data_IF_169911345339
#
_entry.id   IF_169911345339
#
_cell.length_a   1.000
_cell.length_b   1.000
_cell.length_c   1.000
_cell.angle_alpha   90.00
_cell.angle_beta   90.00
_cell.angle_gamma   90.00
#
_symmetry.space_group_name_H-M   'P 1'
#
loop_
_entity.id
_entity.type
_entity.pdbx_description
1 polymer ?
#
# COMPACT_ATOMS: atom_id res chain seq x y z
N UNK A 1 -10.64 -45.95 24.29
CA UNK A 1 -10.40 -44.82 24.13
C UNK A 1 -11.12 -43.81 24.75
N UNK A 2 -12.30 -43.88 25.19
CA UNK A 2 -13.07 -43.05 26.43
C UNK A 2 -12.03 -42.92 27.30
N UNK A 3 -11.84 -43.51 28.22
CA UNK A 3 -10.62 -43.39 29.15
C UNK A 3 -9.99 -42.35 29.51
N UNK A 4 -9.18 -42.35 28.38
CA UNK A 4 -8.52 -40.88 28.10
C UNK A 4 -8.61 -39.77 28.00
N UNK A 5 -10.27 -39.47 27.32
CA UNK A 5 -10.51 -38.31 27.45
C UNK A 5 -11.40 -37.98 28.83
N UNK A 6 -12.05 -38.96 29.94
CA UNK A 6 -12.18 -38.85 31.16
C UNK A 6 -10.99 -38.46 32.29
N UNK A 7 -9.87 -39.17 31.84
CA UNK A 7 -8.76 -38.74 32.75
C UNK A 7 -8.17 -37.33 32.24
N UNK A 8 -7.90 -36.87 31.32
CA UNK A 8 -7.74 -35.44 31.01
C UNK A 8 -9.07 -34.63 31.22
N UNK A 9 -10.38 -34.74 31.47
CA UNK A 9 -11.54 -33.79 31.49
C UNK A 9 -12.05 -33.40 30.70
N UNK A 10 -11.92 -34.04 29.57
CA UNK A 10 -12.64 -33.22 28.41
C UNK A 10 -13.33 -34.19 27.51
N UNK A 11 -14.46 -33.48 26.39
CA UNK A 11 -15.22 -34.88 26.04
C UNK A 11 -14.80 -35.18 24.96
N UNK A 12 -15.52 -36.62 24.59
CA UNK A 12 -15.28 -36.87 22.76
C UNK A 12 -15.34 -35.72 22.33
N UNK A 13 -16.77 -35.30 22.06
CA UNK A 13 -16.83 -34.04 21.19
C UNK A 13 -16.32 -32.82 20.88
N UNK A 14 -16.09 -32.38 22.68
CA UNK A 14 -15.26 -31.23 22.16
C UNK A 14 -14.17 -31.08 22.20
N UNK A 15 -13.43 -32.38 21.88
CA UNK A 15 -11.71 -32.79 21.59
C UNK A 15 -11.91 -32.55 20.11
N UNK A 16 -12.92 -33.57 19.30
CA UNK A 16 -13.07 -33.48 17.60
C UNK A 16 -13.35 -32.29 17.04
N UNK A 17 -14.14 -31.18 17.90
CA UNK A 17 -14.62 -30.11 17.37
C UNK A 17 -13.15 -29.20 17.59
N UNK A 18 -12.51 -29.35 18.64
CA UNK A 18 -11.17 -28.24 18.85
C UNK A 18 -10.49 -28.90 17.62
N UNK A 19 -10.18 -30.31 17.33
CA UNK A 19 -9.22 -30.90 16.55
C UNK A 19 -9.89 -30.34 14.73
N UNK A 20 -11.33 -30.29 14.25
CA UNK A 20 -12.11 -29.60 13.21
C UNK A 20 -11.32 -27.92 13.47
N UNK A 21 -11.74 -27.25 13.76
CA UNK A 21 -11.52 -25.75 13.98
C UNK A 21 -9.96 -25.48 14.06
N UNK A 22 -8.79 -26.12 14.35
CA UNK A 22 -7.29 -26.25 14.35
C UNK A 22 -7.03 -26.33 13.04
N UNK A 23 -7.75 -27.62 12.39
CA UNK A 23 -7.60 -27.92 10.88
C UNK A 23 -7.81 -26.80 10.12
N UNK A 24 -9.15 -26.54 10.10
CA UNK A 24 -9.57 -25.18 9.31
C UNK A 24 -8.88 -24.11 9.70
N UNK A 25 -8.56 -23.76 10.55
CA UNK A 25 -7.08 -22.23 10.78
C UNK A 25 -6.01 -22.46 10.39
N UNK A 26 -5.86 -23.66 10.42
CA UNK A 26 -4.10 -24.06 10.02
C UNK A 26 -4.63 -24.07 8.22
N UNK A 27 -5.60 -24.61 7.56
CA UNK A 27 -5.83 -24.40 6.11
C UNK A 27 -5.94 -22.73 5.59
N UNK A 28 -6.35 -22.36 6.81
CA UNK A 28 -6.75 -20.74 6.24
C UNK A 28 -5.14 -20.07 5.89
N UNK A 29 -4.20 -20.49 7.16
CA UNK A 29 -3.65 -19.60 7.37
C UNK A 29 -2.50 -19.69 6.10
N UNK A 30 -2.40 -21.60 5.80
CA UNK A 30 -1.33 -22.05 4.56
C UNK A 30 -1.69 -21.47 2.81
N UNK A 31 -3.47 -21.14 3.13
CA UNK A 31 -3.79 -20.57 1.42
C UNK A 31 -3.45 -18.82 1.96
N UNK A 32 -3.56 -17.96 3.07
CA UNK A 32 -2.93 -16.66 3.17
C UNK A 32 -2.07 -16.46 2.72
N UNK A 33 -0.98 -17.60 3.05
CA UNK A 33 0.37 -17.37 3.29
C UNK A 33 1.27 -17.78 1.25
N UNK A 34 0.53 -18.76 0.85
CA UNK A 34 0.77 -18.77 -0.75
C UNK A 34 -0.11 -17.35 -1.41
N UNK A 35 -1.16 -17.19 -1.21
CA UNK A 35 -1.48 -15.83 -1.62
C UNK A 35 -0.85 -14.88 -1.40
N UNK A 36 -0.23 -14.35 -0.43
CA UNK A 36 0.92 -13.08 -0.01
C UNK A 36 2.35 -13.50 -0.58
N UNK A 37 2.37 -14.44 -0.71
CA UNK A 37 3.65 -14.88 -1.20
C UNK A 37 3.98 -14.45 -2.68
N UNK A 38 2.12 -15.07 -3.41
CA UNK A 38 2.56 -14.99 -5.09
C UNK A 38 2.34 -13.05 -5.39
N UNK A 39 1.65 -12.63 -4.79
CA UNK A 39 1.19 -10.80 -4.68
C UNK A 39 2.61 -10.39 -4.61
N UNK A 40 3.87 -11.12 -3.61
CA UNK A 40 4.93 -10.38 -2.86
C UNK A 40 5.74 -10.19 -3.91
N UNK A 41 5.43 -11.69 -4.92
CA UNK A 41 6.43 -11.93 -5.88
C UNK A 41 6.54 -10.71 -7.13
N UNK A 42 5.47 -10.64 -7.61
CA UNK A 42 5.13 -8.94 -8.19
C UNK A 42 5.58 -8.10 -7.86
N UNK A 43 4.94 -7.78 -6.10
CA UNK A 43 5.14 -6.35 -5.06
C UNK A 43 5.45 -6.46 -3.98
N UNK A 44 7.27 -6.60 -4.15
CA UNK A 44 7.54 -6.80 -2.91
C UNK A 44 7.53 -6.25 -1.62
N UNK A 45 7.26 -4.86 -2.03
CA UNK A 45 7.12 -4.16 -1.01
C UNK A 45 5.37 -4.11 -0.70
N UNK A 46 4.76 -4.50 -0.59
CA UNK A 46 2.94 -4.49 -0.98
C UNK A 46 2.75 -4.72 0.83
N UNK A 47 2.25 -4.01 1.68
CA UNK A 47 2.20 -3.38 3.02
C UNK A 47 1.14 -5.04 3.51
N UNK A 48 0.94 -5.33 4.21
CA UNK A 48 0.04 -6.04 5.44
C UNK A 48 -1.24 -5.64 5.15
N UNK A 49 -1.77 -4.23 5.54
CA UNK A 49 -3.06 -3.60 5.46
C UNK A 49 -3.39 -3.91 3.86
N UNK A 50 -2.39 -3.53 2.85
CA UNK A 50 -2.90 -3.36 1.47
C UNK A 50 -3.55 -4.69 0.84
N UNK A 51 -2.11 -5.08 1.52
CA UNK A 51 -2.86 -7.11 1.25
C UNK A 51 -4.38 -7.63 1.67
N UNK A 52 -4.64 -7.35 2.92
CA UNK A 52 -5.90 -6.96 3.39
C UNK A 52 -6.73 -7.00 2.75
N UNK A 53 -6.65 -5.59 2.14
CA UNK A 53 -7.62 -5.14 1.35
C UNK A 53 -8.08 -6.04 -0.12
N UNK A 54 -6.63 -5.80 -0.52
CA UNK A 54 -6.69 -7.05 -2.21
C UNK A 54 -7.18 -8.53 -1.80
N UNK A 55 -6.83 -9.06 -0.66
CA UNK A 55 -7.15 -10.45 -0.85
C UNK A 55 -8.89 -10.19 0.17
N UNK A 56 -9.41 -9.24 -0.05
CA UNK A 56 -10.86 -9.15 0.39
C UNK A 56 -11.29 -9.80 2.33
N UNK A 57 -9.96 -9.97 2.85
CA UNK A 57 -10.42 -10.79 4.13
C UNK A 57 -11.18 -10.26 5.22
N UNK A 58 -11.68 -8.93 5.09
CA UNK A 58 -13.18 -8.76 5.77
C UNK A 58 -13.97 -9.75 6.04
N UNK A 59 -13.95 -10.15 7.17
CA UNK A 59 -14.86 -11.18 7.79
C UNK A 59 -14.29 -12.66 7.91
N UNK A 60 -13.13 -12.55 7.20
CA UNK A 60 -12.59 -13.98 7.37
C UNK A 60 -11.55 -13.76 8.79
N UNK A 61 -10.95 -13.11 9.18
CA UNK A 61 -9.99 -13.07 9.61
C UNK A 61 -10.06 -11.23 10.02
N UNK A 62 -9.32 -10.61 11.53
CA UNK A 62 -9.51 -9.53 11.33
C UNK A 62 -8.28 -8.91 11.23
N UNK A 63 -7.54 -7.51 10.78
CA UNK A 63 -6.46 -6.89 10.46
C UNK A 63 -5.35 -7.14 11.03
N UNK A 64 -5.20 -6.92 12.47
CA UNK A 64 -4.38 -7.00 13.71
C UNK A 64 -3.82 -8.42 13.85
N UNK A 65 -5.06 -9.27 13.33
CA UNK A 65 -4.94 -10.99 13.46
C UNK A 65 -3.84 -11.34 12.08
N UNK A 66 -4.20 -10.91 10.99
CA UNK A 66 -2.99 -10.92 9.49
C UNK A 66 -1.64 -10.40 9.73
N UNK A 67 -2.01 -9.23 10.34
CA UNK A 67 -0.43 -8.41 10.72
C UNK A 67 0.07 -9.20 11.86
N UNK A 68 0.10 -9.71 12.70
CA UNK A 68 0.20 -10.17 13.22
C UNK A 68 0.65 -11.82 12.77
N UNK A 69 -0.15 -12.51 12.39
CA UNK A 69 0.36 -13.79 11.46
C UNK A 69 1.48 -13.41 10.56
N UNK A 70 1.48 -12.60 9.67
CA UNK A 70 2.36 -11.93 8.66
C UNK A 70 4.27 -11.50 9.91
N UNK A 71 3.26 -10.93 10.49
CA UNK A 71 4.99 -11.18 11.32
C UNK A 71 5.88 -12.03 11.68
N UNK A 72 4.34 -13.42 12.42
CA UNK A 72 5.36 -14.53 12.97
C UNK A 72 5.94 -15.52 11.87
N UNK A 73 5.21 -15.10 10.72
CA UNK A 73 6.04 -16.03 9.78
C UNK A 73 7.31 -15.20 8.71
N UNK A 74 7.41 -14.49 9.55
CA UNK A 74 8.56 -13.73 8.94
C UNK A 74 8.76 -12.93 7.77
N UNK A 75 7.25 -12.71 7.42
CA UNK A 75 6.72 -12.27 6.17
C UNK A 75 6.10 -10.48 6.38
N UNK A 76 6.99 -10.39 7.48
CA UNK A 76 7.01 -8.86 7.73
C UNK A 76 8.00 -8.01 6.47
N UNK A 77 7.86 -6.79 5.97
CA UNK A 77 8.16 -5.89 5.36
C UNK A 77 9.61 -5.15 6.09
N UNK A 78 11.04 -5.17 6.02
CA UNK A 78 12.00 -4.24 6.43
C UNK A 78 11.88 -3.26 5.37
N UNK A 79 12.19 -2.37 6.54
CA UNK A 79 11.65 -0.84 6.48
C UNK A 79 13.34 -0.51 6.06
N UNK A 80 13.66 -0.34 5.08
CA UNK A 80 15.19 0.31 4.63
C UNK A 80 15.08 2.03 5.45
N UNK A 81 15.33 2.35 6.26
CA UNK A 81 15.45 3.89 6.48
C UNK A 81 16.65 4.85 5.66
N UNK A 82 15.63 5.75 4.83
CA UNK A 82 16.25 6.65 4.45
C UNK A 82 17.28 7.45 5.13
N UNK A 83 18.72 7.62 5.16
CA UNK A 83 19.21 8.96 5.66
C UNK A 83 19.12 10.11 5.26
N UNK A 84 19.05 10.01 4.21
CA UNK A 84 18.79 11.60 3.40
C UNK A 84 16.94 12.04 3.74
N UNK A 85 16.77 12.97 4.26
CA UNK A 85 15.71 13.97 4.64
C UNK A 85 15.73 14.71 3.56
N UNK A 86 14.84 14.58 2.01
CA UNK A 86 14.30 15.78 0.86
C UNK A 86 13.80 16.83 1.33
N UNK A 87 12.78 16.94 2.83
CA UNK A 87 12.45 18.09 2.56
C UNK A 87 12.90 18.49 4.68
N UNK A 88 12.79 19.54 4.77
CA UNK A 88 13.13 20.67 6.19
C UNK A 88 12.44 21.05 6.56
N UNK A 89 10.86 20.56 6.64
CA UNK A 89 9.84 20.95 6.83
C UNK A 89 9.67 22.37 8.52
N UNK A 90 10.91 21.91 9.29
CA UNK A 90 11.41 23.08 10.55
C UNK A 90 12.62 23.84 10.06
N UNK A 91 11.93 25.02 8.56
CA UNK A 91 12.56 25.71 8.04
C UNK A 91 12.26 27.28 9.02
N UNK A 92 12.78 28.20 8.35
CA UNK A 92 12.20 29.72 9.25
C UNK A 92 11.33 30.30 8.09
N UNK A 93 11.33 29.81 7.17
CA UNK A 93 10.41 30.61 5.77
C UNK A 93 8.82 30.38 6.26
N UNK A 94 8.19 31.25 5.40
CA UNK A 94 6.71 31.51 5.74
C UNK A 94 6.35 30.16 5.35
N UNK A 95 5.33 29.90 5.80
CA UNK A 95 4.49 28.62 5.38
C UNK A 95 3.11 28.93 5.11
N UNK A 96 2.46 29.12 3.63
CA UNK A 96 1.55 29.28 2.94
C UNK A 96 -0.35 27.93 3.37
N UNK A 97 -1.33 28.63 3.75
CA UNK A 97 -1.75 28.18 4.00
C UNK A 97 -2.76 27.31 3.01
N UNK A 98 -2.65 25.85 3.22
CA UNK A 98 -3.23 25.12 2.15
C UNK A 98 -4.52 25.29 1.71
N UNK A 99 -4.86 26.43 0.78
CA UNK A 99 -6.23 26.67 0.09
C UNK A 99 -7.10 25.89 -0.29
N UNK A 100 -6.70 24.23 -0.21
CA UNK A 100 -7.59 23.44 -0.52
C UNK A 100 -7.76 22.66 0.67
N UNK A 101 -7.82 23.16 1.77
CA UNK A 101 -7.66 22.13 3.03
C UNK A 101 -9.15 22.22 3.18
N UNK A 102 -10.03 21.00 3.54
CA UNK A 102 -11.72 20.75 3.57
C UNK A 102 -12.16 20.87 2.09
N UNK A 103 -11.89 21.84 1.24
CA UNK A 103 -12.49 21.15 0.14
C UNK A 103 -13.15 19.58 -0.26
N UNK A 104 -14.38 19.49 -0.45
CA UNK A 104 -14.94 18.19 -1.40
C UNK A 104 -14.32 18.04 -2.20
N UNK A 105 -14.11 17.23 -3.05
CA UNK A 105 -13.91 17.32 -4.92
C UNK A 105 -14.85 16.50 -5.69
N UNK A 106 -16.22 17.48 -6.40
CA UNK A 106 -17.27 16.87 -6.77
C UNK A 106 -17.02 16.37 -7.99
N UNK A 107 -15.95 16.28 -8.91
CA UNK A 107 -15.58 16.30 -10.34
C UNK A 107 -14.49 16.09 -10.41
N UNK A 108 -13.85 16.05 -12.03
CA UNK A 108 -12.56 16.26 -12.75
C UNK A 108 -12.58 17.58 -12.83
N UNK A 109 -11.33 18.47 -13.05
CA UNK A 109 -10.74 19.21 -13.55
C UNK A 109 -11.24 20.54 -12.51
N UNK A 110 -10.77 19.87 -11.16
CA UNK A 110 -11.86 20.96 -9.71
C UNK A 110 -10.23 21.42 -8.94
N UNK A 111 -8.96 20.61 -8.92
CA UNK A 111 -7.87 20.53 -8.44
C UNK A 111 -6.87 20.02 -9.43
N UNK A 112 -6.09 20.91 -9.50
CA UNK A 112 -4.54 19.62 -10.34
C UNK A 112 -3.21 20.10 -9.10
N UNK A 113 -3.02 18.97 -9.32
CA UNK A 113 -1.08 19.01 -8.40
C UNK A 113 -0.35 18.61 -9.58
N UNK A 114 0.99 19.74 -9.47
CA UNK A 114 1.81 18.85 -10.32
C UNK A 114 2.59 18.44 -8.80
N UNK A 115 3.49 17.23 -9.35
CA UNK A 115 4.77 17.05 -8.89
C UNK A 115 5.60 16.18 -10.05
N UNK A 116 7.05 16.29 -8.98
CA UNK A 116 8.39 16.85 -9.79
C UNK A 116 9.31 15.18 -9.18
N UNK A 117 9.84 14.49 -10.10
CA UNK A 117 10.06 12.98 -9.49
C UNK A 117 11.92 13.39 -10.73
N UNK A 118 12.85 12.53 -10.23
CA UNK A 118 13.88 12.12 -10.89
C UNK A 118 13.73 10.78 -10.94
N UNK A 119 14.78 10.49 -11.74
CA UNK A 119 15.12 8.98 -12.55
C UNK A 119 16.61 9.04 -12.81
N UNK A 120 17.02 8.07 -12.34
CA UNK A 120 18.23 8.55 -13.05
C UNK A 120 18.78 6.95 -13.68
N UNK A 121 19.69 7.05 -15.04
CA UNK A 121 19.62 6.49 -15.97
C UNK A 121 20.96 6.46 -16.08
N UNK A 122 22.18 5.25 -15.92
CA UNK A 122 23.64 5.28 -15.30
C UNK A 122 23.99 6.79 -14.97
N UNK A 123 24.73 7.60 -15.28
CA UNK A 123 25.13 8.62 -14.66
C UNK A 123 24.65 9.84 -14.74
N UNK A 124 23.37 9.65 -15.56
CA UNK A 124 22.36 10.75 -16.05
C UNK A 124 21.64 10.92 -14.72
N UNK A 125 20.87 11.83 -14.46
CA UNK A 125 19.65 12.18 -13.74
C UNK A 125 18.65 12.85 -14.47
N UNK A 126 17.23 12.29 -14.88
CA UNK A 126 16.16 13.13 -15.16
C UNK A 126 15.71 13.50 -14.67
N UNK A 127 14.50 14.44 -14.91
CA UNK A 127 13.19 14.72 -13.93
C UNK A 127 12.46 14.53 -14.64
N UNK A 128 11.46 14.12 -14.23
CA UNK A 128 10.12 13.94 -14.41
C UNK A 128 8.59 14.70 -13.87
N UNK A 129 8.61 15.54 -14.29
CA UNK A 129 7.14 16.50 -14.18
C UNK A 129 5.58 15.71 -14.06
N UNK A 130 4.67 15.79 -13.63
CA UNK A 130 3.60 15.00 -13.79
C UNK A 130 2.50 16.18 -13.68
N UNK A 131 1.22 16.59 -14.34
CA UNK A 131 0.35 16.62 -13.93
C UNK A 131 -1.17 15.64 -13.44
N UNK A 132 -1.46 16.02 -12.02
CA UNK A 132 -2.68 15.09 -11.79
C UNK A 132 -3.45 15.31 -11.55
N UNK A 133 -4.92 15.12 -11.84
CA UNK A 133 -5.95 15.54 -11.24
C UNK A 133 -6.16 14.82 -10.08
N UNK A 134 -6.99 15.69 -9.01
CA UNK A 134 -6.91 15.13 -7.36
C UNK A 134 -8.12 14.60 -7.52
N UNK A 135 -9.04 14.65 -8.28
CA UNK A 135 -10.41 13.93 -8.22
C UNK A 135 -10.08 12.36 -9.11
N UNK A 136 -9.96 12.30 -10.25
CA UNK A 136 -10.16 11.12 -10.97
C UNK A 136 -8.36 10.07 -10.73
N UNK A 137 -7.24 11.28 -9.82
CA UNK A 137 -6.01 10.43 -9.79
C UNK A 137 -5.80 9.85 -11.34
N UNK A 138 -5.90 11.05 -12.52
CA UNK A 138 -5.69 10.41 -13.51
C UNK A 138 -3.83 11.58 -13.89
N UNK A 139 -3.34 11.08 -14.62
CA UNK A 139 -2.48 12.07 -15.21
C UNK A 139 -2.77 12.80 -16.65
N UNK A 140 -2.95 14.09 -16.53
CA UNK A 140 -3.69 14.95 -17.49
C UNK A 140 -2.40 15.19 -18.76
N UNK A 141 -1.07 15.21 -17.84
CA UNK A 141 0.25 16.13 -18.56
C UNK A 141 1.28 15.57 -17.84
N UNK A 142 2.43 15.03 -18.35
CA UNK A 142 3.37 14.61 -17.80
C UNK A 142 4.75 15.53 -19.21
N UNK A 143 6.07 15.62 -18.47
CA UNK A 143 7.09 15.55 -18.91
C UNK A 143 8.54 15.20 -18.72
N UNK A 144 9.61 15.29 -19.69
CA UNK A 144 10.91 14.55 -19.14
C UNK A 144 12.01 15.28 -19.66
N UNK A 145 12.77 15.98 -18.85
CA UNK A 145 13.78 17.25 -19.05
C UNK A 145 15.17 16.19 -18.47
N UNK A 146 15.91 17.30 -19.10
CA UNK A 146 17.50 16.64 -18.33
C UNK A 146 18.01 17.92 -17.16
N UNK A 147 17.75 18.95 -16.87
CA UNK A 147 17.59 19.86 -15.99
C UNK A 147 16.33 20.48 -15.33
N UNK A 148 16.44 21.52 -14.25
CA UNK A 148 14.98 21.42 -13.78
C UNK A 148 14.50 22.76 -13.82
N UNK A 149 15.37 23.35 -14.89
CA UNK A 149 14.77 24.50 -15.37
C UNK A 149 13.82 24.75 -16.16
N UNK A 150 12.72 25.30 -15.77
CA UNK A 150 11.85 26.06 -16.05
C UNK A 150 11.65 25.79 -17.94
N UNK A 151 10.93 24.58 -18.18
CA UNK A 151 9.72 24.56 -19.50
C UNK A 151 8.67 23.73 -19.54
N UNK A 152 8.02 24.16 -18.54
CA UNK A 152 6.62 22.66 -18.23
C UNK A 152 5.78 23.32 -19.36
N UNK A 153 5.46 24.59 -20.26
CA UNK A 153 4.41 24.91 -20.55
C UNK A 153 4.65 25.41 -22.46
N UNK A 154 5.86 24.70 -22.89
CA UNK A 154 5.96 24.31 -24.32
C UNK A 154 4.65 23.23 -24.69
N UNK A 155 4.01 23.52 -25.39
CA UNK A 155 3.42 22.38 -26.50
C UNK A 155 2.73 21.23 -26.38
N UNK A 156 2.00 21.11 -25.47
CA UNK A 156 1.20 19.73 -25.62
C UNK A 156 0.02 20.42 -25.50
N UNK A 157 -1.20 20.24 -27.11
CA UNK A 157 -2.49 20.70 -26.93
C UNK A 157 -2.94 19.66 -25.67
N UNK A 158 -3.43 19.73 -24.82
CA UNK A 158 -4.61 19.17 -23.73
C UNK A 158 -5.47 18.41 -24.93
N UNK A 159 -5.03 17.09 -25.33
CA UNK A 159 -6.13 16.59 -26.09
C UNK A 159 -7.32 16.23 -24.96
N UNK A 160 -9.00 16.95 -25.46
CA UNK A 160 -9.44 16.96 -24.49
C UNK A 160 -9.87 14.82 -24.47
N UNK A 161 -10.00 14.81 -23.49
CA UNK A 161 -10.59 13.47 -23.43
C UNK A 161 -12.33 13.53 -23.42
N UNK A 162 -12.61 12.84 -24.11
CA UNK A 162 -14.07 13.34 -24.58
C UNK A 162 -14.65 11.77 -23.54
#
# INVERSE_FOLDING_TARGET
>A
MERLYKVVGITRQGFHQQKKKLEQKELLYQRLKESVIAIRKEHPRIGARKLFVILKLRGEIGINKFEKYLSSQGLGIKVKRSAQKTTNSNHAWHKYNNLIYGLKLTGVNQVWASDITYYMIKDNVYYITFIEDLFSRSILAYSVSNNICETLLKKQSFTKFD
#
